data_IF_321142140581
#
_entry.id   IF_321142140581
#
_cell.length_a   1.000
_cell.length_b   1.000
_cell.length_c   1.000
_cell.angle_alpha   90.00
_cell.angle_beta   90.00
_cell.angle_gamma   90.00
#
_symmetry.space_group_name_H-M   'P 1'
#
loop_
_entity.id
_entity.type
_entity.pdbx_description
1 polymer ?
#
# COMPACT_ATOMS: atom_id res chain seq x y z
N UNK A 1 11.79 4.18 -15.10
CA UNK A 1 12.10 3.96 -13.78
C UNK A 1 11.75 5.07 -12.60
N UNK A 2 10.36 4.62 -11.70
CA UNK A 2 10.20 5.76 -11.17
C UNK A 2 10.70 5.39 -9.28
N UNK A 3 10.48 6.18 -8.44
CA UNK A 3 10.99 6.19 -6.95
C UNK A 3 9.57 6.57 -6.29
N UNK A 4 9.47 5.51 -5.34
CA UNK A 4 8.07 5.64 -4.51
C UNK A 4 8.93 6.87 -3.14
N UNK A 5 7.89 7.35 -2.58
CA UNK A 5 8.81 8.60 -2.11
C UNK A 5 7.48 8.31 -0.68
N UNK A 6 7.29 8.56 0.08
CA UNK A 6 6.67 8.38 1.67
C UNK A 6 6.42 9.55 2.78
N UNK A 7 5.83 10.48 3.04
CA UNK A 7 6.16 11.36 4.23
C UNK A 7 5.79 10.45 5.39
N UNK A 8 6.44 10.51 6.34
CA UNK A 8 6.51 10.15 7.32
C UNK A 8 5.33 10.36 8.15
N UNK A 9 5.56 11.78 8.10
CA UNK A 9 4.82 12.72 9.22
C UNK A 9 3.26 12.55 8.50
N UNK A 10 3.18 12.20 7.37
CA UNK A 10 1.65 11.96 6.70
C UNK A 10 1.31 10.42 7.02
N UNK A 11 2.21 9.89 6.95
CA UNK A 11 1.76 8.33 7.04
C UNK A 11 1.47 7.50 8.49
N UNK A 12 2.23 9.08 9.56
CA UNK A 12 1.61 8.77 11.10
C UNK A 12 0.26 8.92 11.09
N UNK A 13 -0.13 10.21 10.99
CA UNK A 13 -1.93 11.03 10.52
C UNK A 13 -2.62 9.63 9.91
N UNK A 14 -2.12 9.04 8.85
CA UNK A 14 -3.12 8.80 8.07
C UNK A 14 -3.48 7.12 9.04
N UNK A 15 -2.32 6.67 9.62
CA UNK A 15 -2.35 5.20 10.66
C UNK A 15 -3.42 5.56 11.91
N UNK A 16 -3.76 6.98 12.38
CA UNK A 16 -4.24 7.25 13.60
C UNK A 16 -5.34 7.51 12.64
N UNK A 17 -6.09 8.01 11.84
CA UNK A 17 -7.36 8.18 11.18
C UNK A 17 -7.93 6.89 10.60
N UNK A 18 -7.12 6.19 10.28
CA UNK A 18 -7.29 4.69 9.67
C UNK A 18 -7.57 3.50 10.72
N UNK A 19 -6.86 4.30 11.86
CA UNK A 19 -6.56 2.90 13.59
C UNK A 19 -6.54 1.88 13.42
N UNK A 20 -4.97 1.93 12.35
CA UNK A 20 -4.28 0.86 12.81
C UNK A 20 -2.53 1.27 13.27
N UNK A 21 -1.82 0.92 13.34
CA UNK A 21 -0.26 0.94 13.32
C UNK A 21 0.02 1.43 12.16
N UNK A 22 1.01 2.23 12.91
CA UNK A 22 2.23 2.96 11.22
C UNK A 22 2.41 2.15 10.50
N UNK A 23 2.97 0.82 10.68
CA UNK A 23 3.94 -0.07 10.44
C UNK A 23 2.94 -0.54 9.38
N UNK A 24 1.84 -0.90 9.75
CA UNK A 24 0.98 -1.25 8.17
C UNK A 24 0.28 -0.14 7.29
N UNK A 25 0.43 1.26 7.89
CA UNK A 25 0.12 2.25 7.28
C UNK A 25 1.30 2.41 5.75
N UNK A 26 2.52 2.07 6.25
CA UNK A 26 3.61 2.03 6.10
C UNK A 26 3.92 0.89 4.39
N UNK A 27 3.48 -0.16 5.03
CA UNK A 27 3.07 -1.12 4.12
C UNK A 27 2.32 -0.78 3.18
N UNK A 28 0.89 -0.38 3.07
CA UNK A 28 -0.20 -0.24 2.52
C UNK A 28 0.36 0.97 2.09
N UNK A 29 1.11 2.31 1.94
CA UNK A 29 2.06 3.24 0.95
C UNK A 29 2.87 2.64 0.08
N UNK A 30 3.80 1.47 0.70
CA UNK A 30 4.91 1.24 -0.06
C UNK A 30 4.60 -0.15 -1.33
N UNK A 31 3.44 -0.88 -1.04
CA UNK A 31 2.97 -1.38 -1.84
C UNK A 31 2.30 -0.69 -2.91
N UNK A 32 1.18 -0.22 -2.40
CA UNK A 32 0.54 1.21 -3.46
C UNK A 32 1.90 2.34 -4.58
N UNK A 33 2.74 2.39 -3.93
CA UNK A 33 3.56 2.64 -4.80
C UNK A 33 4.67 2.36 -5.60
N UNK A 34 4.82 0.67 -5.49
CA UNK A 34 5.18 -0.38 -6.05
C UNK A 34 4.42 -0.89 -7.27
N UNK A 35 3.21 -0.96 -6.81
CA UNK A 35 2.42 -1.24 -7.74
C UNK A 35 2.18 -0.32 -8.74
N UNK A 36 2.10 0.73 -8.62
CA UNK A 36 2.27 2.68 -9.09
C UNK A 36 3.38 1.83 -10.64
N UNK A 37 4.66 1.92 -9.70
CA UNK A 37 6.00 1.63 -10.42
C UNK A 37 5.63 0.29 -11.56
N UNK A 38 4.84 -0.77 -11.28
CA UNK A 38 4.74 -1.84 -11.51
C UNK A 38 3.82 -1.38 -13.06
N UNK A 39 3.07 -0.42 -13.22
CA UNK A 39 2.08 -0.17 -14.14
C UNK A 39 0.87 -0.27 -13.80
N UNK A 40 0.09 -0.61 -12.67
CA UNK A 40 -1.43 -0.97 -11.91
C UNK A 40 -1.30 0.58 -11.67
N UNK A 41 -3.01 0.62 -11.96
CA UNK A 41 -3.43 2.20 -12.27
C UNK A 41 -4.98 1.66 -11.33
N UNK A 42 -5.63 3.19 -10.90
CA UNK A 42 -6.84 2.46 -10.07
C UNK A 42 -7.83 3.57 -11.10
N UNK A 43 -7.58 3.77 -11.81
CA UNK A 43 -8.20 4.70 -12.86
C UNK A 43 -9.38 4.44 -13.55
N UNK A 44 -9.26 2.78 -13.67
CA UNK A 44 -10.24 1.86 -14.49
C UNK A 44 -10.54 1.06 -13.94
N UNK A 45 -12.16 1.10 -13.35
CA UNK A 45 -12.51 -0.21 -12.86
C UNK A 45 -12.00 -1.48 -12.54
N UNK A 46 -11.88 -2.00 -13.71
CA UNK A 46 -11.50 -3.88 -14.30
C UNK A 46 -9.97 -3.65 -13.54
N UNK A 47 -9.42 -2.38 -13.73
CA UNK A 47 -7.40 -2.15 -13.11
C UNK A 47 -7.96 -2.14 -11.92
N UNK A 48 -8.34 -1.58 -11.15
CA UNK A 48 -8.72 -1.33 -9.61
C UNK A 48 -8.97 -2.47 -8.81
N UNK A 49 -10.21 -3.33 -9.05
CA UNK A 49 -10.19 -4.94 -9.01
C UNK A 49 -9.10 -5.71 -8.82
N UNK A 50 -7.88 -5.18 -9.95
CA UNK A 50 -6.93 -6.09 -9.76
C UNK A 50 -5.87 -5.54 -9.19
N UNK A 51 -5.87 -4.09 -8.60
CA UNK A 51 -4.94 -3.57 -7.68
C UNK A 51 -4.97 -3.86 -6.44
N UNK A 52 -6.34 -3.60 -6.35
CA UNK A 52 -6.94 -3.98 -4.88
C UNK A 52 -6.93 -5.47 -3.98
N UNK A 53 -7.00 -6.13 -4.76
CA UNK A 53 -6.47 -7.71 -5.36
C UNK A 53 -4.92 -8.14 -4.59
N UNK A 54 -4.01 -7.35 -5.66
CA UNK A 54 -3.03 -7.18 -5.46
C UNK A 54 -2.01 -6.59 -3.61
N UNK A 55 -2.68 -5.60 -3.70
CA UNK A 55 -2.59 -4.77 -2.73
C UNK A 55 -2.78 -5.96 -1.01
N UNK A 56 -3.97 -6.31 -1.56
CA UNK A 56 -4.41 -7.39 0.17
C UNK A 56 -3.41 -8.32 0.03
N UNK A 57 -3.05 -8.72 -0.86
CA UNK A 57 -2.15 -10.48 -1.15
C UNK A 57 -0.82 -10.18 -0.70
N UNK A 58 -0.48 -8.93 -0.96
CA UNK A 58 0.96 -7.90 -0.74
C UNK A 58 0.77 -8.10 1.18
N UNK A 59 0.11 -7.35 1.02
CA UNK A 59 -0.08 -7.01 2.43
C UNK A 59 0.28 -8.61 3.62
N UNK A 60 -1.06 -9.69 2.96
CA UNK A 60 -1.09 -10.69 3.85
C UNK A 60 0.53 -11.46 4.09
N UNK A 61 1.06 -11.04 3.13
CA UNK A 61 2.38 -11.16 3.51
C UNK A 61 3.59 -11.09 3.74
N UNK A 62 3.21 -9.73 4.22
CA UNK A 62 4.18 -8.54 5.32
C UNK A 62 3.86 -9.20 6.40
N UNK A 63 2.12 -9.11 7.06
CA UNK A 63 1.53 -9.33 7.93
C UNK A 63 2.02 -10.91 8.81
N UNK A 64 1.26 -12.13 7.77
CA UNK A 64 1.66 -13.50 7.99
C UNK A 64 3.69 -13.51 8.21
N UNK A 65 4.43 -12.83 7.66
CA UNK A 65 5.91 -12.98 8.03
C UNK A 65 6.92 -12.84 9.38
N UNK A 66 5.67 -12.00 10.31
CA UNK A 66 6.25 -11.99 11.47
C UNK A 66 5.94 -12.83 12.91
N UNK A 67 5.72 -14.28 12.27
CA UNK A 67 5.73 -15.42 13.16
C UNK A 67 7.49 -15.99 13.20
#
# INVERSE_FOLDING_TARGET
MGEVIISYPQALIQAEEHGHPLKKELAILLIHGLLHLLGYDHEKSDAERKMQAREKELLGLIEGGSQ
#
